data_IF_861008293851
#
_entry.id   IF_861008293851
#
_cell.length_a   1.000
_cell.length_b   1.000
_cell.length_c   1.000
_cell.angle_alpha   90.00
_cell.angle_beta   90.00
_cell.angle_gamma   90.00
#
_symmetry.space_group_name_H-M   'P 1'
#
loop_
_entity.id
_entity.type
_entity.pdbx_description
1 polymer ?
#
# COMPACT_ATOMS: atom_id res chain seq x y z
N UNK A 1 30.63 14.46 -57.36
CA UNK A 1 30.23 13.03 -57.16
C UNK A 1 31.24 12.59 -55.85
N UNK A 2 32.66 12.39 -56.11
CA UNK A 2 33.41 12.17 -54.75
C UNK A 2 33.28 12.42 -53.84
N UNK A 3 33.22 14.33 -53.99
CA UNK A 3 33.86 15.21 -52.99
C UNK A 3 32.47 15.01 -52.05
N UNK A 4 31.40 15.40 -52.83
CA UNK A 4 29.96 15.64 -52.25
C UNK A 4 29.62 14.10 -51.14
N UNK A 5 29.83 12.99 -52.04
CA UNK A 5 29.76 11.87 -51.20
C UNK A 5 30.91 11.81 -49.79
N UNK A 6 31.72 12.44 -49.94
CA UNK A 6 33.00 12.42 -48.62
C UNK A 6 32.24 13.40 -47.93
N UNK A 7 31.30 14.61 -48.30
CA UNK A 7 30.97 15.30 -47.12
C UNK A 7 29.40 14.86 -46.42
N UNK A 8 29.10 14.18 -47.63
CA UNK A 8 27.65 13.90 -47.06
C UNK A 8 28.24 12.88 -46.02
N UNK A 9 28.82 12.09 -45.81
CA UNK A 9 29.76 10.90 -45.28
C UNK A 9 30.32 11.43 -43.62
N UNK A 10 30.86 12.93 -43.51
CA UNK A 10 31.37 13.28 -42.77
C UNK A 10 30.46 14.03 -42.04
N UNK A 11 29.03 14.64 -42.73
CA UNK A 11 27.93 14.89 -42.13
C UNK A 11 27.55 13.76 -41.37
N UNK A 12 27.42 12.54 -41.58
CA UNK A 12 26.93 11.42 -40.76
C UNK A 12 27.77 10.94 -39.78
N UNK A 13 28.76 11.18 -39.97
CA UNK A 13 30.18 11.06 -38.59
C UNK A 13 29.44 11.62 -37.98
N UNK A 14 29.43 12.92 -37.98
CA UNK A 14 29.25 14.15 -37.17
C UNK A 14 27.80 14.25 -36.31
N UNK A 15 27.12 13.52 -37.12
CA UNK A 15 25.58 13.01 -36.27
C UNK A 15 25.34 12.13 -35.41
N UNK A 16 26.00 10.73 -36.04
CA UNK A 16 26.83 9.63 -35.13
C UNK A 16 27.17 10.13 -34.15
N UNK A 17 28.54 11.24 -34.13
CA UNK A 17 29.29 11.17 -32.57
C UNK A 17 27.99 11.80 -31.74
N UNK A 18 27.29 12.82 -32.29
CA UNK A 18 26.09 13.26 -31.67
C UNK A 18 25.26 12.54 -30.70
N UNK A 19 24.90 11.54 -31.53
CA UNK A 19 23.80 10.45 -31.17
C UNK A 19 24.52 9.45 -29.99
N UNK A 20 25.87 9.05 -29.96
CA UNK A 20 27.01 8.79 -29.37
C UNK A 20 26.82 9.13 -28.08
N UNK A 21 27.36 10.33 -27.90
CA UNK A 21 27.01 10.94 -27.14
C UNK A 21 25.96 11.47 -25.74
N UNK A 22 24.83 11.53 -26.80
CA UNK A 22 23.44 11.71 -26.48
C UNK A 22 23.31 10.32 -25.88
N UNK A 23 23.57 9.49 -26.18
CA UNK A 23 22.94 8.17 -26.05
C UNK A 23 23.95 7.60 -24.59
N UNK A 24 25.54 8.16 -24.41
CA UNK A 24 26.32 7.87 -23.43
C UNK A 24 25.17 8.47 -22.18
N UNK A 25 24.94 10.06 -22.03
CA UNK A 25 24.48 10.16 -21.48
C UNK A 25 23.27 10.33 -20.98
N UNK A 26 22.66 9.48 -21.82
CA UNK A 26 21.10 8.68 -21.18
C UNK A 26 21.22 7.92 -20.25
N UNK A 27 22.60 6.64 -20.57
CA UNK A 27 22.80 5.85 -20.20
C UNK A 27 22.99 6.21 -18.50
N UNK A 28 24.22 6.87 -18.53
CA UNK A 28 24.52 7.77 -16.53
C UNK A 28 22.66 8.26 -16.25
N UNK A 29 22.31 9.20 -16.90
CA UNK A 29 21.56 9.58 -16.69
C UNK A 29 19.91 8.38 -15.93
N UNK A 30 20.03 7.59 -16.74
CA UNK A 30 19.41 6.20 -16.29
C UNK A 30 19.79 5.24 -15.03
N UNK A 31 21.08 5.37 -15.19
CA UNK A 31 22.01 4.72 -14.07
C UNK A 31 21.51 5.36 -12.30
N UNK A 32 21.78 6.77 -12.58
CA UNK A 32 21.33 7.09 -12.06
C UNK A 32 20.28 7.53 -10.94
N UNK A 33 19.07 7.91 -11.75
CA UNK A 33 17.72 7.12 -11.37
C UNK A 33 17.26 5.43 -11.08
N UNK A 34 17.67 4.72 -11.43
CA UNK A 34 18.02 3.67 -10.63
C UNK A 34 18.47 2.87 -9.80
N UNK A 35 19.53 4.10 -9.34
CA UNK A 35 19.93 4.18 -7.79
C UNK A 35 19.11 5.16 -7.28
N UNK A 36 18.43 6.21 -7.45
CA UNK A 36 17.65 6.63 -6.28
C UNK A 36 16.25 6.61 -6.17
N UNK A 37 16.04 5.19 -7.21
CA UNK A 37 14.52 4.21 -7.32
C UNK A 37 15.02 3.48 -6.50
N UNK A 38 15.82 2.26 -6.01
CA UNK A 38 16.33 1.48 -5.68
C UNK A 38 16.36 2.14 -3.86
N UNK A 39 17.08 3.00 -3.56
CA UNK A 39 16.73 3.97 -2.60
C UNK A 39 15.67 4.04 -2.08
N UNK A 40 14.50 4.97 -2.91
CA UNK A 40 13.16 5.03 -2.33
C UNK A 40 12.41 3.89 -2.21
N UNK A 41 12.38 2.68 -3.06
CA UNK A 41 11.89 1.85 -2.80
C UNK A 41 12.23 0.68 -0.67
N UNK A 42 13.66 1.08 -0.60
CA UNK A 42 14.04 0.57 0.92
C UNK A 42 13.33 1.13 1.57
N UNK A 43 13.27 2.93 1.59
CA UNK A 43 12.86 3.82 2.14
C UNK A 43 11.25 3.48 2.37
N UNK A 44 10.68 2.96 1.08
CA UNK A 44 8.91 2.71 1.10
C UNK A 44 8.78 1.49 2.31
N UNK A 45 9.39 0.67 2.04
CA UNK A 45 9.32 -0.87 2.54
C UNK A 45 9.51 -0.15 4.39
N UNK A 46 10.70 0.15 4.81
CA UNK A 46 10.73 0.68 6.26
C UNK A 46 9.48 1.59 6.32
N UNK A 47 8.88 2.50 5.49
CA UNK A 47 7.19 3.24 5.92
C UNK A 47 6.25 1.99 6.26
N UNK A 48 5.95 1.37 5.28
CA UNK A 48 5.73 0.10 5.29
C UNK A 48 5.47 -0.51 6.74
N UNK A 49 6.31 -0.85 7.18
CA UNK A 49 6.92 -1.80 8.52
C UNK A 49 6.26 -0.90 9.71
N UNK A 50 6.93 0.14 9.53
CA UNK A 50 6.19 1.31 11.19
C UNK A 50 4.78 1.48 11.11
N UNK A 51 4.12 1.60 9.51
CA UNK A 51 2.79 1.82 9.77
C UNK A 51 2.31 0.24 10.30
N UNK A 52 2.41 -0.74 9.79
CA UNK A 52 2.08 -1.94 10.38
C UNK A 52 2.10 -2.26 11.67
N UNK A 53 3.24 -1.59 12.70
CA UNK A 53 3.38 -1.59 13.86
C UNK A 53 2.26 -0.43 14.14
N UNK A 54 2.05 0.69 13.76
CA UNK A 54 0.99 1.68 14.57
C UNK A 54 -0.25 1.03 14.17
N UNK A 55 -0.37 0.44 12.90
CA UNK A 55 -1.59 -0.42 12.96
C UNK A 55 -2.20 -1.82 14.24
N UNK A 56 -0.62 -2.18 13.92
CA UNK A 56 -1.13 -3.14 15.64
C UNK A 56 -1.38 -2.48 16.85
N UNK A 57 -0.37 -1.15 17.42
CA UNK A 57 -0.83 -0.73 18.70
C UNK A 57 -1.62 -0.33 18.59
N UNK A 58 -2.29 1.04 17.73
CA UNK A 58 -3.65 1.47 17.65
C UNK A 58 -4.92 0.57 17.67
N UNK A 59 -4.84 -0.78 17.05
CA UNK A 59 -5.86 -1.77 16.89
C UNK A 59 -6.11 -2.61 18.21
N UNK A 60 -4.69 -2.87 18.90
CA UNK A 60 -4.56 -3.45 20.17
C UNK A 60 -5.09 -2.56 21.47
N UNK A 61 -4.79 -1.31 21.51
CA UNK A 61 -5.26 -0.01 22.01
C UNK A 61 -6.71 -0.08 21.98
N UNK A 62 -7.69 0.46 20.69
CA UNK A 62 -9.04 0.55 20.46
C UNK A 62 -9.64 -1.12 20.46
N UNK A 63 -9.34 -2.07 20.26
CA UNK A 63 -9.77 -3.10 20.81
C UNK A 63 -10.33 -3.29 22.09
N UNK A 64 -8.85 -2.82 23.19
CA UNK A 64 -8.66 -3.04 24.69
C UNK A 64 -9.79 -1.73 25.01
N UNK A 65 -9.92 -0.55 24.63
CA UNK A 65 -11.22 0.40 25.15
C UNK A 65 -12.26 -0.05 24.51
N UNK A 66 -12.77 -0.31 23.42
CA UNK A 66 -13.92 -1.11 22.81
C UNK A 66 -14.73 -2.14 23.85
N UNK A 67 -13.53 -3.36 24.57
CA UNK A 67 -14.00 -4.03 25.49
C UNK A 67 -14.26 -3.90 26.48
N UNK A 68 -13.99 -2.81 26.96
CA UNK A 68 -14.41 -1.70 28.07
C UNK A 68 -15.59 -1.08 27.86
N UNK A 69 -15.57 -0.19 26.99
CA UNK A 69 -16.82 0.90 26.93
C UNK A 69 -17.96 0.17 26.06
N UNK A 70 -18.08 -1.04 25.17
CA UNK A 70 -18.60 -1.28 24.66
C UNK A 70 -19.93 -2.01 25.20
N UNK A 71 -19.81 -2.64 26.41
CA UNK A 71 -21.05 -3.22 27.40
C UNK A 71 -22.06 -2.28 27.79
N UNK A 72 -21.59 -0.60 27.96
CA UNK A 72 -22.35 0.22 28.79
C UNK A 72 -22.80 0.72 27.06
N UNK A 73 -22.03 1.30 26.13
CA UNK A 73 -22.71 1.44 25.02
C UNK A 73 -24.00 1.01 24.11
N UNK A 74 -23.51 0.02 24.52
CA UNK A 74 -24.57 -0.96 23.62
C UNK A 74 -26.29 -1.39 24.28
N UNK A 75 -26.09 -1.36 25.75
CA UNK A 75 -27.17 -1.09 26.69
C UNK A 75 -27.85 0.57 26.57
N UNK A 76 -27.03 1.52 26.38
CA UNK A 76 -27.50 2.49 26.86
C UNK A 76 -28.37 2.89 25.26
N UNK A 77 -27.60 2.97 24.31
CA UNK A 77 -27.95 3.22 22.63
C UNK A 77 -28.85 1.99 22.10
N UNK A 78 -29.23 1.15 22.01
CA UNK A 78 -29.52 -0.25 22.02
C UNK A 78 -30.22 -1.72 22.49
N UNK A 79 -30.43 -0.75 24.11
CA UNK A 79 -31.08 -1.86 24.53
C UNK A 79 -30.39 -3.58 25.09
N UNK A 80 -28.82 -3.58 23.81
CA UNK A 80 -28.82 -4.78 24.27
C UNK A 80 -27.71 -4.92 25.28
N UNK A 81 -28.32 -6.02 26.64
CA UNK A 81 -27.30 -7.06 27.34
C UNK A 81 -26.70 -7.97 26.79
N UNK A 82 -25.34 -7.76 27.35
CA UNK A 82 -24.55 -8.42 27.32
C UNK A 82 -24.60 -9.82 28.40
N UNK A 83 -24.68 -10.91 27.95
CA UNK A 83 -25.19 -12.18 28.38
C UNK A 83 -23.79 -12.43 29.42
N UNK A 84 -22.86 -12.88 28.64
CA UNK A 84 -21.62 -12.88 29.41
C UNK A 84 -20.25 -12.46 29.49
N UNK A 85 -19.57 -12.19 28.19
CA UNK A 85 -18.20 -11.65 28.11
C UNK A 85 -18.65 -11.29 26.07
N UNK A 86 -18.06 -10.28 26.05
CA UNK A 86 -17.56 -10.08 24.94
C UNK A 86 -16.08 -10.99 24.11
N UNK A 87 -16.30 -11.99 22.68
CA UNK A 87 -15.14 -12.58 22.50
C UNK A 87 -14.27 -11.62 21.92
N UNK A 88 -13.27 -11.77 22.02
CA UNK A 88 -12.38 -11.15 20.90
C UNK A 88 -11.66 -12.28 20.27
N UNK A 89 -12.19 -12.32 18.88
CA UNK A 89 -12.09 -13.53 18.05
C UNK A 89 -11.66 -12.94 16.24
N UNK A 90 -10.75 -13.22 15.66
CA UNK A 90 -11.42 -13.20 14.03
C UNK A 90 -12.40 -14.56 13.66
N UNK A 91 -13.68 -13.75 13.18
CA UNK A 91 -14.53 -14.69 12.72
C UNK A 91 -14.40 -15.56 11.40
N UNK A 92 -14.62 -16.53 11.25
CA UNK A 92 -14.63 -17.12 9.46
C UNK A 92 -15.49 -18.04 9.52
N UNK A 93 -16.15 -17.57 8.68
CA UNK A 93 -17.86 -18.16 8.80
C UNK A 93 -17.63 -19.61 7.64
N UNK A 94 -18.20 -20.55 7.47
CA UNK A 94 -18.19 -21.89 6.72
C UNK A 94 -18.09 -21.82 5.21
N UNK A 95 -18.96 -20.86 4.93
CA UNK A 95 -19.19 -20.39 3.73
C UNK A 95 -18.08 -19.34 2.56
N UNK A 96 -17.09 -19.01 3.77
CA UNK A 96 -15.76 -18.03 3.08
C UNK A 96 -16.61 -16.54 2.88
N UNK A 97 -18.43 -16.45 3.63
CA UNK A 97 -18.33 -15.13 3.18
C UNK A 97 -17.70 -14.11 4.31
N UNK A 98 -17.69 -12.58 4.02
CA UNK A 98 -16.94 -12.09 5.33
C UNK A 98 -18.26 -11.60 5.48
N UNK A 99 -18.00 -10.81 6.96
CA UNK A 99 -18.85 -10.65 8.32
C UNK A 99 -20.12 -9.30 7.68
N UNK A 100 -20.02 -8.85 6.73
CA UNK A 100 -21.24 -8.16 5.96
C UNK A 100 -22.29 -9.12 5.60
N UNK A 101 -21.94 -9.99 4.93
CA UNK A 101 -23.26 -10.80 4.12
C UNK A 101 -24.15 -11.50 5.15
N UNK A 102 -23.49 -11.85 6.20
CA UNK A 102 -24.44 -12.94 7.65
C UNK A 102 -24.81 -12.76 8.75
N UNK A 103 -24.29 -11.03 8.57
CA UNK A 103 -25.09 -10.16 9.70
C UNK A 103 -26.30 -9.39 8.89
N UNK A 104 -25.93 -8.93 7.88
CA UNK A 104 -27.55 -8.37 7.08
C UNK A 104 -28.46 -9.47 7.04
N UNK A 105 -28.26 -11.14 7.03
CA UNK A 105 -29.36 -12.16 6.75
C UNK A 105 -29.65 -11.97 8.23
N UNK A 106 -29.37 -12.10 8.76
CA UNK A 106 -29.27 -11.97 10.77
C UNK A 106 -30.20 -10.93 11.47
N UNK A 107 -29.93 -9.77 10.55
CA UNK A 107 -30.77 -8.66 11.19
C UNK A 107 -29.36 -7.81 12.94
N UNK A 108 -28.42 -8.51 12.16
CA UNK A 108 -26.74 -8.06 13.00
C UNK A 108 -26.57 -7.01 12.49
N UNK A 109 -26.16 -5.62 13.32
CA UNK A 109 -25.44 -4.16 12.76
C UNK A 109 -23.79 -4.71 12.82
N UNK A 110 -23.24 -4.92 12.49
CA UNK A 110 -21.88 -5.30 11.82
C UNK A 110 -20.96 -3.70 11.98
N UNK A 111 -19.95 -3.69 13.12
CA UNK A 111 -18.89 -2.04 12.42
C UNK A 111 -17.67 -2.39 12.59
N UNK A 112 -17.28 -2.27 11.63
CA UNK A 112 -15.63 -2.55 11.41
C UNK A 112 -14.53 -1.40 11.79
N UNK A 113 -13.72 -1.94 12.28
CA UNK A 113 -12.55 -1.10 12.37
C UNK A 113 -11.49 -1.53 11.51
N UNK A 114 -11.56 -0.59 10.18
CA UNK A 114 -10.44 -1.25 9.20
C UNK A 114 -9.13 -1.66 9.57
N UNK A 115 -8.91 -2.61 8.71
CA UNK A 115 -7.45 -2.75 8.69
C UNK A 115 -6.81 -1.63 7.53
N UNK A 116 -5.63 -1.10 7.62
CA UNK A 116 -4.77 -0.24 6.97
C UNK A 116 -3.72 -1.39 6.00
#
# INVERSE_FOLDING_TARGET
>A
MVEELAQTQKKTEERLGRVEAAVEQLAQAQKRTEEELCSLVREHAKTREMVAGLSDTVGYGLENQAYKALPRLLERDFDLKIKDRLARRYIVYKDGKEDKEYARQKGIKVYYSYEF
#
